data_IF_849357042865
#
_entry.id   IF_849357042865
#
_cell.length_a   1.000
_cell.length_b   1.000
_cell.length_c   1.000
_cell.angle_alpha   90.00
_cell.angle_beta   90.00
_cell.angle_gamma   90.00
#
_symmetry.space_group_name_H-M   'P 1'
#
loop_
_entity.id
_entity.type
_entity.pdbx_description
1 polymer ?
#
# COMPACT_ATOMS: atom_id res chain seq x y z
N UNK A 1 -36.23 -3.10 22.88
CA UNK A 1 -35.98 -4.24 23.04
C UNK A 1 -34.25 -4.62 22.59
N UNK A 2 -33.51 -4.67 23.27
CA UNK A 2 -32.24 -5.23 22.77
C UNK A 2 -31.74 -6.30 22.30
N UNK A 3 -31.28 -6.31 21.35
CA UNK A 3 -30.55 -7.47 20.58
C UNK A 3 -29.30 -7.51 21.47
N UNK A 4 -29.55 -8.65 22.16
CA UNK A 4 -27.97 -9.61 22.73
C UNK A 4 -27.00 -9.84 21.27
N UNK A 5 -26.49 -9.08 20.76
CA UNK A 5 -25.41 -9.55 20.26
C UNK A 5 -24.57 -10.73 20.55
N UNK A 6 -24.87 -11.31 19.76
CA UNK A 6 -24.66 -13.15 20.36
C UNK A 6 -23.17 -13.07 20.87
N UNK A 7 -22.92 -14.20 22.13
CA UNK A 7 -21.57 -14.05 22.98
C UNK A 7 -20.59 -14.91 21.78
N UNK A 8 -21.28 -15.60 20.85
CA UNK A 8 -20.29 -16.07 20.27
C UNK A 8 -19.42 -15.41 18.92
N UNK A 9 -20.46 -14.32 18.73
CA UNK A 9 -19.73 -12.61 17.84
C UNK A 9 -18.77 -12.30 18.87
N UNK A 10 -18.72 -11.54 20.12
CA UNK A 10 -17.88 -11.55 20.90
C UNK A 10 -16.61 -11.98 21.33
N UNK A 11 -17.06 -13.68 21.80
CA UNK A 11 -15.69 -14.41 21.54
C UNK A 11 -14.68 -14.38 20.43
N UNK A 12 -15.03 -14.58 19.04
CA UNK A 12 -14.47 -14.38 17.87
C UNK A 12 -13.79 -12.95 17.54
N UNK A 13 -14.39 -11.92 17.85
CA UNK A 13 -13.76 -10.40 18.39
C UNK A 13 -12.76 -10.52 19.33
N UNK A 14 -12.78 -10.81 20.46
CA UNK A 14 -12.15 -11.36 21.14
C UNK A 14 -10.64 -11.85 21.13
N UNK A 15 -11.00 -13.08 20.37
CA UNK A 15 -9.22 -13.85 20.11
C UNK A 15 -8.75 -12.50 18.80
N UNK A 16 -9.47 -12.10 17.78
CA UNK A 16 -8.94 -11.00 16.80
C UNK A 16 -8.41 -9.57 17.73
N UNK A 17 -8.78 -9.38 18.79
CA UNK A 17 -8.24 -8.22 19.49
C UNK A 17 -7.59 -8.70 20.34
N UNK A 18 -6.89 -9.91 20.42
CA UNK A 18 -5.64 -10.60 21.50
C UNK A 18 -4.38 -11.09 20.84
N UNK A 19 -5.25 -11.34 19.54
CA UNK A 19 -3.87 -12.37 18.75
C UNK A 19 -2.93 -11.03 17.60
N UNK A 20 -2.48 -10.32 18.46
CA UNK A 20 -1.62 -8.98 18.09
C UNK A 20 -0.44 -9.60 17.13
N UNK A 21 -0.02 -10.80 17.02
CA UNK A 21 0.63 -11.41 15.93
C UNK A 21 0.46 -11.96 15.01
N UNK A 22 -0.56 -12.57 14.82
CA UNK A 22 -1.05 -13.49 13.68
C UNK A 22 -1.12 -12.11 12.48
N UNK A 23 -2.07 -11.37 12.53
CA UNK A 23 -2.06 -10.21 11.44
C UNK A 23 -0.42 -9.57 11.04
N UNK A 24 0.00 -9.35 12.70
CA UNK A 24 1.73 -8.92 12.22
C UNK A 24 2.30 -9.56 11.26
N UNK A 25 2.35 -11.06 11.13
CA UNK A 25 2.99 -12.39 10.56
C UNK A 25 2.69 -12.28 9.47
N UNK A 26 1.09 -12.32 9.49
CA UNK A 26 0.82 -12.08 7.71
C UNK A 26 1.02 -11.27 6.97
N UNK A 27 1.27 -10.19 7.62
CA UNK A 27 1.81 -8.57 6.73
C UNK A 27 3.10 -8.79 6.66
N UNK A 28 3.80 -9.21 7.36
CA UNK A 28 5.02 -9.67 7.12
C UNK A 28 5.34 -10.34 5.78
N UNK A 29 4.77 -11.69 5.98
CA UNK A 29 5.01 -12.58 4.74
C UNK A 29 4.40 -12.36 3.78
N UNK A 30 3.38 -11.49 3.60
CA UNK A 30 3.00 -10.74 2.26
C UNK A 30 4.16 -9.23 1.89
N UNK A 31 3.94 -8.36 2.88
CA UNK A 31 4.65 -7.08 2.98
C UNK A 31 5.78 -7.20 2.71
N UNK A 32 6.78 -8.30 2.93
CA UNK A 32 8.33 -7.71 2.61
C UNK A 32 8.50 -8.58 1.48
N UNK A 33 7.60 -9.67 0.48
CA UNK A 33 8.62 -9.88 -0.75
C UNK A 33 7.97 -8.93 -1.80
N UNK A 34 6.81 -8.28 -1.04
CA UNK A 34 5.98 -6.99 -2.04
C UNK A 34 7.35 -5.89 -2.10
N UNK A 35 7.42 -5.38 -0.87
CA UNK A 35 8.63 -4.55 -1.13
C UNK A 35 9.38 -4.21 -1.38
N UNK A 36 10.22 -5.86 -1.49
CA UNK A 36 11.48 -6.20 -2.43
C UNK A 36 11.22 -6.21 -3.18
N UNK A 37 10.06 -6.38 -4.35
CA UNK A 37 9.79 -6.67 -5.49
C UNK A 37 9.15 -5.70 -5.85
N UNK A 38 8.82 -4.18 -5.50
CA UNK A 38 8.56 -2.89 -5.50
C UNK A 38 9.62 -1.96 -5.59
N UNK A 39 10.55 -2.27 -4.91
CA UNK A 39 12.08 -1.52 -5.32
C UNK A 39 12.69 -2.12 -6.07
N UNK A 40 12.27 -3.58 -6.83
CA UNK A 40 13.19 -3.83 -7.79
C UNK A 40 12.42 -3.41 -8.76
N UNK A 41 11.59 -3.39 -9.27
CA UNK A 41 10.38 -2.33 -9.90
C UNK A 41 10.91 -1.29 -10.35
N UNK A 42 11.05 -0.25 -9.17
CA UNK A 42 11.71 1.19 -9.16
C UNK A 42 13.02 1.00 -9.49
N UNK A 43 13.36 0.36 -9.01
CA UNK A 43 15.14 0.55 -9.44
C UNK A 43 15.04 0.16 -11.39
N UNK A 44 14.31 -1.18 -12.36
CA UNK A 44 14.21 -1.81 -12.79
C UNK A 44 13.81 -0.29 -14.28
N UNK A 45 12.75 1.09 -13.23
CA UNK A 45 12.09 1.87 -14.15
C UNK A 45 12.95 2.75 -14.16
N UNK A 46 13.62 3.61 -13.00
CA UNK A 46 14.45 4.35 -13.11
C UNK A 46 15.75 4.42 -13.65
N UNK A 47 16.25 2.79 -13.70
CA UNK A 47 17.37 2.99 -14.45
C UNK A 47 17.21 2.54 -16.28
N UNK A 48 16.29 2.53 -16.22
CA UNK A 48 15.50 2.96 -18.00
C UNK A 48 14.96 4.11 -17.99
N UNK A 49 14.70 5.50 -17.23
CA UNK A 49 13.80 6.20 -17.25
C UNK A 49 13.69 6.66 -18.70
N UNK A 50 14.37 6.58 -19.47
CA UNK A 50 14.26 7.17 -21.32
C UNK A 50 13.26 6.12 -21.65
N UNK A 51 12.93 4.92 -21.48
CA UNK A 51 11.46 4.29 -22.07
C UNK A 51 10.53 4.08 -21.23
N UNK A 52 10.74 4.84 -19.73
CA UNK A 52 9.55 5.54 -18.99
C UNK A 52 9.67 6.61 -18.41
N UNK A 53 9.43 7.65 -19.66
CA UNK A 53 9.92 8.84 -19.25
C UNK A 53 7.72 9.62 -19.87
N UNK A 54 7.05 8.74 -19.56
CA UNK A 54 5.63 8.90 -20.10
C UNK A 54 5.15 9.31 -18.55
N UNK A 55 3.66 10.83 -18.88
CA UNK A 55 3.58 10.87 -17.23
C UNK A 55 2.59 9.95 -16.65
N UNK A 56 1.94 8.81 -17.06
CA UNK A 56 1.70 7.73 -16.67
C UNK A 56 3.24 6.96 -15.47
N UNK A 57 4.09 6.77 -15.82
CA UNK A 57 5.18 6.12 -15.07
C UNK A 57 5.95 7.14 -13.93
N UNK A 58 5.82 8.52 -14.33
CA UNK A 58 6.13 9.02 -13.29
C UNK A 58 5.58 9.04 -12.14
N UNK A 59 3.68 9.44 -12.42
CA UNK A 59 3.09 9.02 -11.41
C UNK A 59 3.45 7.74 -10.67
N UNK A 60 3.22 6.48 -11.12
CA UNK A 60 3.47 4.90 -10.92
C UNK A 60 4.83 5.35 -9.87
N UNK A 61 6.21 6.03 -10.31
CA UNK A 61 7.29 6.11 -9.46
C UNK A 61 6.70 7.01 -8.12
N UNK A 62 6.67 8.25 -8.20
CA UNK A 62 6.21 8.89 -7.48
C UNK A 62 5.18 8.46 -6.28
N UNK A 63 4.43 7.37 -6.84
CA UNK A 63 3.28 6.78 -5.49
C UNK A 63 3.77 5.79 -4.88
N UNK A 64 4.72 4.96 -5.84
CA UNK A 64 5.73 3.95 -5.53
C UNK A 64 6.54 4.03 -4.21
N UNK A 65 7.39 4.79 -4.54
CA UNK A 65 7.97 5.54 -3.35
C UNK A 65 7.36 6.14 -2.11
N UNK A 66 6.15 7.01 -2.60
CA UNK A 66 5.66 7.20 -1.30
C UNK A 66 4.84 5.78 -0.78
N UNK A 67 4.63 4.83 -1.36
CA UNK A 67 3.92 3.51 -0.64
C UNK A 67 5.17 2.89 0.17
N UNK A 68 6.24 2.77 -0.20
CA UNK A 68 7.52 2.62 0.21
C UNK A 68 7.72 3.39 1.68
N UNK A 69 7.59 4.32 1.56
CA UNK A 69 7.90 5.31 3.01
C UNK A 69 7.00 4.95 3.59
N UNK A 70 5.53 4.74 3.58
CA UNK A 70 4.33 4.63 4.34
C UNK A 70 4.61 3.24 5.31
N UNK A 71 5.12 2.07 4.41
CA UNK A 71 5.44 1.19 3.98
C UNK A 71 6.35 1.38 5.30
N UNK A 72 7.70 1.76 5.34
CA UNK A 72 8.75 1.71 6.40
C UNK A 72 8.03 2.55 7.87
N UNK A 73 7.46 3.80 7.64
CA UNK A 73 6.55 4.51 8.77
C UNK A 73 5.40 3.98 9.65
N UNK A 74 4.89 3.01 9.06
CA UNK A 74 4.17 2.24 9.39
C UNK A 74 4.44 0.83 10.38
N UNK A 75 5.60 0.81 10.11
CA UNK A 75 6.48 0.02 11.13
C UNK A 75 6.78 0.73 12.62
N UNK A 76 7.22 2.07 12.12
CA UNK A 76 7.64 2.93 13.16
C UNK A 76 6.53 3.37 13.64
N UNK A 77 5.83 3.60 13.20
CA UNK A 77 4.77 4.37 13.96
C UNK A 77 3.55 3.27 14.94
N UNK A 78 3.02 2.18 14.06
CA UNK A 78 2.36 0.60 14.70
C UNK A 78 2.81 -0.27 15.08
N UNK A 79 3.70 -0.64 13.90
CA UNK A 79 3.89 -2.35 13.59
C UNK A 79 4.91 -2.45 15.48
N UNK A 80 5.90 -1.77 15.64
CA UNK A 80 6.92 -2.08 16.72
C UNK A 80 6.01 -2.32 17.79
N UNK A 81 5.32 -0.95 17.66
CA UNK A 81 4.33 -0.66 19.35
C UNK A 81 3.56 -1.83 19.55
N UNK A 82 3.55 -2.70 18.27
CA UNK A 82 2.38 -3.88 19.05
C UNK A 82 2.95 -5.20 19.46
N UNK A 83 4.31 -4.97 19.24
CA UNK A 83 5.65 -6.14 19.53
C UNK A 83 6.40 -5.66 21.14
N UNK A 84 6.15 -4.64 21.48
CA UNK A 84 6.54 -3.82 22.61
C UNK A 84 8.38 -3.91 22.66
N UNK A 85 8.89 -4.74 21.25
CA UNK A 85 10.14 -5.02 21.71
C UNK A 85 11.21 -3.77 21.84
N UNK A 86 10.77 -2.50 21.04
CA UNK A 86 11.07 -0.95 20.96
C UNK A 86 10.26 0.21 22.53
N UNK A 87 9.54 -0.34 23.21
CA UNK A 87 8.83 0.24 24.35
C UNK A 87 10.09 1.34 24.96
N UNK A 88 10.92 0.54 25.48
CA UNK A 88 12.12 1.75 26.20
C UNK A 88 12.61 2.76 25.36
N UNK A 89 12.50 2.91 23.94
CA UNK A 89 13.43 3.56 23.17
C UNK A 89 12.33 4.33 22.90
N UNK A 90 11.22 4.05 22.84
CA UNK A 90 9.92 4.98 22.78
C UNK A 90 9.63 6.07 23.41
N UNK A 91 9.30 5.36 25.01
CA UNK A 91 9.44 6.65 26.06
C UNK A 91 10.75 7.34 26.25
N UNK A 92 11.40 7.18 25.20
CA UNK A 92 12.24 8.40 25.78
C UNK A 92 12.67 9.50 24.16
N UNK A 93 11.84 9.14 23.29
CA UNK A 93 11.78 9.77 22.23
C UNK A 93 10.75 10.89 22.66
N UNK A 94 11.14 12.23 22.25
CA UNK A 94 10.71 13.32 22.32
C UNK A 94 9.44 13.76 21.96
N UNK A 95 8.37 14.30 22.05
CA UNK A 95 7.22 14.31 21.84
C UNK A 95 6.86 14.67 20.06
N UNK A 96 7.59 15.65 19.60
CA UNK A 96 8.14 16.54 18.45
C UNK A 96 8.08 15.11 17.33
N UNK A 97 9.07 14.17 17.62
CA UNK A 97 9.12 13.02 16.57
C UNK A 97 8.57 11.84 16.73
N UNK A 98 7.28 12.13 18.49
CA UNK A 98 6.17 10.67 18.21
C UNK A 98 5.00 11.65 17.03
N UNK A 99 4.83 12.76 17.16
CA UNK A 99 4.22 13.81 16.52
C UNK A 99 4.42 13.86 14.84
N UNK A 100 5.75 13.96 14.47
CA UNK A 100 6.21 13.42 13.01
C UNK A 100 6.02 11.78 12.81
N UNK A 101 5.95 11.25 13.48
CA UNK A 101 5.99 9.75 13.14
C UNK A 101 4.29 9.77 12.66
N UNK A 102 3.65 10.08 13.60
CA UNK A 102 2.18 10.07 13.37
C UNK A 102 1.84 11.09 11.87
N UNK A 103 2.13 12.60 11.87
CA UNK A 103 2.07 12.93 10.75
C UNK A 103 2.13 12.24 9.41
N UNK A 104 3.65 11.45 8.92
CA UNK A 104 3.97 11.26 8.17
C UNK A 104 2.80 10.06 8.06
N UNK A 105 2.77 9.30 8.57
CA UNK A 105 1.40 8.25 8.91
C UNK A 105 0.51 8.16 8.27
N UNK A 106 -0.53 9.66 8.77
CA UNK A 106 -1.47 10.26 7.83
C UNK A 106 -1.44 11.04 6.58
N UNK A 107 -0.08 11.76 6.74
CA UNK A 107 0.19 12.32 5.45
C UNK A 107 0.36 11.26 4.41
N UNK A 108 1.15 10.29 4.52
CA UNK A 108 1.27 9.35 3.32
C UNK A 108 -0.13 8.78 2.99
N UNK A 109 -0.89 8.92 3.69
CA UNK A 109 -2.58 7.37 3.77
C UNK A 109 -2.69 8.86 2.45
N UNK A 110 -3.20 10.17 2.94
CA UNK A 110 -3.83 11.14 1.83
C UNK A 110 -2.95 11.59 0.57
N UNK A 111 -1.32 11.60 0.50
CA UNK A 111 -1.48 11.39 -0.29
C UNK A 111 -1.02 10.29 -1.12
N UNK A 112 -1.66 9.26 -0.98
CA UNK A 112 -1.17 7.83 -1.81
C UNK A 112 -2.69 7.67 -2.75
N UNK A 113 -3.83 8.24 -1.78
CA UNK A 113 -4.97 7.93 -1.92
C UNK A 113 -5.18 8.91 -3.30
N UNK A 114 -4.35 10.29 -3.32
CA UNK A 114 -4.65 11.56 -3.93
C UNK A 114 -4.20 11.04 -5.35
N UNK A 115 -2.89 10.13 -5.27
CA UNK A 115 -1.37 9.98 -6.26
C UNK A 115 -2.61 8.92 -7.24
N UNK A 116 -3.46 7.45 -6.46
CA UNK A 116 -4.05 7.10 -7.06
C UNK A 116 -5.51 7.48 -8.10
N UNK A 117 -5.96 8.37 -7.21
CA UNK A 117 -6.88 9.02 -7.97
C UNK A 117 -6.50 9.95 -9.51
N UNK A 118 -5.16 10.32 -9.46
CA UNK A 118 -4.53 11.52 -10.27
C UNK A 118 -4.14 9.87 -11.50
N UNK A 119 -3.63 8.82 -11.20
CA UNK A 119 -3.32 7.78 -12.14
C UNK A 119 -4.85 7.35 -12.87
N UNK A 120 -5.90 6.98 -12.04
CA UNK A 120 -6.82 6.90 -12.81
C UNK A 120 -7.38 8.06 -13.46
N UNK A 121 -7.63 9.04 -13.25
CA UNK A 121 -7.36 10.42 -14.18
C UNK A 121 -6.69 10.38 -15.33
N UNK A 122 -5.40 10.14 -15.43
CA UNK A 122 -4.48 10.13 -16.32
C UNK A 122 -4.37 9.30 -17.25
N UNK A 123 -5.40 7.46 -16.56
CA UNK A 123 -5.46 6.68 -17.43
C UNK A 123 -7.17 6.89 -18.81
N UNK A 124 -8.05 7.34 -18.49
CA UNK A 124 -9.30 8.29 -18.54
C UNK A 124 -9.11 9.17 -19.74
N UNK A 125 -8.09 9.74 -19.59
CA UNK A 125 -7.54 10.82 -20.05
C UNK A 125 -6.77 10.34 -21.40
N UNK A 126 -6.37 9.66 -21.12
CA UNK A 126 -5.53 8.36 -21.95
C UNK A 126 -6.27 8.00 -23.24
N UNK A 127 -7.78 7.26 -23.27
CA UNK A 127 -9.02 6.90 -23.74
C UNK A 127 -9.33 7.90 -23.99
N UNK A 128 -10.02 9.23 -23.45
CA UNK A 128 -10.62 10.62 -23.71
C UNK A 128 -10.14 11.20 -24.77
N UNK A 129 -8.67 11.48 -24.58
CA UNK A 129 -8.39 12.64 -25.76
C UNK A 129 -6.74 12.33 -26.04
N UNK A 130 -6.83 11.17 -26.98
CA UNK A 130 -5.79 10.94 -27.34
C UNK A 130 -4.91 11.55 -28.13
N UNK A 131 -5.08 12.79 -29.06
CA UNK A 131 -3.93 13.47 -29.58
C UNK A 131 -3.41 14.78 -29.10
N UNK A 132 -4.47 14.86 -27.85
CA UNK A 132 -3.80 16.11 -26.79
C UNK A 132 -3.68 15.47 -25.71
N UNK A 133 -3.70 14.04 -25.40
CA UNK A 133 -2.97 13.44 -24.15
C UNK A 133 -1.65 14.13 -23.54
N UNK A 134 -0.19 13.59 -24.37
CA UNK A 134 0.70 14.25 -24.47
C UNK A 134 1.31 15.50 -24.03
N UNK A 135 0.24 16.47 -24.52
CA UNK A 135 0.59 18.03 -24.60
C UNK A 135 -0.20 18.21 -23.03
N UNK A 136 -1.39 17.69 -22.88
CA UNK A 136 -2.00 17.76 -21.47
C UNK A 136 -1.28 17.35 -20.33
N UNK A 137 -0.35 16.33 -20.27
CA UNK A 137 -0.27 15.69 -19.56
C UNK A 137 1.52 16.09 -19.28
N UNK A 138 2.42 16.98 -20.35
CA UNK A 138 3.32 17.50 -19.87
C UNK A 138 3.39 18.91 -19.09
N UNK A 139 2.15 19.34 -19.39
CA UNK A 139 1.95 21.16 -18.94
C UNK A 139 1.28 20.33 -17.39
N UNK A 140 0.45 19.79 -17.56
CA UNK A 140 -0.76 19.02 -16.25
C UNK A 140 0.02 18.48 -15.14
N UNK A 141 1.52 17.70 -15.52
CA UNK A 141 2.22 17.07 -14.83
C UNK A 141 2.86 17.52 -13.22
N UNK A 142 3.61 18.45 -13.86
CA UNK A 142 3.86 19.04 -12.60
C UNK A 142 2.88 19.63 -11.17
N UNK A 143 1.72 20.21 -11.97
CA UNK A 143 0.94 20.81 -10.87
C UNK A 143 0.14 19.93 -10.15
N UNK A 144 -0.18 18.39 -10.57
CA UNK A 144 -0.75 17.20 -10.11
C UNK A 144 0.42 16.87 -9.16
N UNK A 145 1.60 16.45 -9.41
CA UNK A 145 2.42 16.68 -8.78
C UNK A 145 2.49 17.42 -7.50
N UNK A 146 2.58 18.87 -7.28
CA UNK A 146 2.71 19.82 -6.36
C UNK A 146 1.28 19.55 -5.76
N UNK A 147 0.29 19.60 -6.82
CA UNK A 147 -0.61 19.54 -5.45
C UNK A 147 -1.39 18.34 -4.96
N UNK A 148 -0.53 17.34 -5.20
CA UNK A 148 -0.61 16.05 -4.67
C UNK A 148 0.17 16.21 -3.23
N UNK A 149 1.26 16.77 -3.25
CA UNK A 149 2.32 17.20 -1.76
C UNK A 149 1.57 18.08 -1.14
N UNK A 150 0.97 18.99 -1.57
CA UNK A 150 0.89 20.19 -1.32
C UNK A 150 -1.10 20.18 0.09
N UNK A 151 -1.69 19.63 -0.96
CA UNK A 151 -3.23 19.28 0.12
C UNK A 151 -3.37 18.05 0.78
N UNK A 152 -2.41 17.18 1.13
CA UNK A 152 -2.14 16.77 2.57
C UNK A 152 -1.63 17.37 3.80
N UNK A 153 -1.41 18.54 3.18
CA UNK A 153 -0.65 19.58 4.73
C UNK A 153 -1.66 19.99 5.24
N UNK A 154 -2.76 20.68 4.94
CA UNK A 154 -3.55 20.82 6.33
C UNK A 154 -4.16 20.13 6.82
N UNK A 155 -4.78 19.01 6.06
CA UNK A 155 -5.41 17.87 7.10
C UNK A 155 -4.61 17.43 8.22
N UNK A 156 -3.05 17.33 7.81
CA UNK A 156 -2.26 16.53 8.87
C UNK A 156 -1.22 17.58 9.42
N UNK A 157 -1.11 18.59 9.21
CA UNK A 157 -0.36 19.49 9.95
C UNK A 157 -0.60 19.80 11.11
N UNK A 158 -1.90 19.89 11.64
CA UNK A 158 -2.44 20.10 12.86
C UNK A 158 -1.71 18.75 13.81
N UNK A 159 -1.53 18.05 13.76
CA UNK A 159 -0.88 17.19 14.46
C UNK A 159 -0.27 17.78 15.26
N UNK A 160 1.13 18.56 14.83
CA UNK A 160 2.08 18.98 15.58
C UNK A 160 1.56 20.04 17.13
N UNK A 161 0.79 20.34 16.58
CA UNK A 161 -0.10 20.87 18.06
C UNK A 161 -0.93 20.33 18.82
N UNK A 162 -1.04 19.13 18.58
CA UNK A 162 -1.59 17.83 19.22
C UNK A 162 -1.09 17.50 20.71
N UNK A 163 -0.84 17.14 21.61
CA UNK A 163 -0.59 16.27 22.90
C UNK A 163 -0.55 14.98 22.42
N UNK A 164 0.73 14.74 21.74
CA UNK A 164 0.82 13.01 21.31
C UNK A 164 1.87 12.45 22.70
N UNK A 165 0.90 11.04 22.59
CA UNK A 165 1.95 10.65 24.15
C UNK A 165 1.82 8.86 24.11
N UNK A 166 2.29 8.19 24.69
CA UNK A 166 2.40 6.85 24.57
C UNK A 166 1.61 5.98 25.59
N UNK A 167 0.73 4.98 25.11
CA UNK A 167 -0.20 4.51 25.82
C UNK A 167 0.34 3.36 25.95
N UNK A 168 0.42 2.53 27.58
CA UNK A 168 0.70 1.33 27.38
C UNK A 168 -0.49 0.74 27.21
N UNK A 169 -0.84 -0.81 27.04
CA UNK A 169 -1.92 -1.56 27.01
C UNK A 169 -1.68 -2.52 28.27
N UNK A 170 -2.72 -2.83 28.72
CA UNK A 170 -2.92 -3.77 30.11
C UNK A 170 -1.78 -4.65 30.26
N UNK A 171 -1.30 -5.57 29.33
CA UNK A 171 -0.10 -6.25 29.38
C UNK A 171 0.98 -5.71 29.83
N UNK A 172 1.60 -4.41 29.72
CA UNK A 172 2.40 -3.43 29.98
C UNK A 172 4.06 -3.86 29.05
N UNK A 173 3.58 -4.15 27.75
CA UNK A 173 4.35 -4.52 26.65
C UNK A 173 3.60 -3.97 25.86
N UNK A 174 3.10 -3.90 25.33
CA UNK A 174 2.47 -3.12 23.83
C UNK A 174 1.85 -2.14 24.67
N UNK A 175 2.59 -1.13 22.96
CA UNK A 175 1.76 0.27 23.45
C UNK A 175 1.64 1.14 22.16
N UNK A 176 0.71 2.02 21.65
CA UNK A 176 0.43 2.87 20.85
C UNK A 176 0.90 4.08 21.05
N UNK A 177 0.87 4.91 19.92
CA UNK A 177 0.98 6.34 19.88
C UNK A 177 -0.26 7.18 19.50
N UNK A 178 -0.59 7.54 21.00
CA UNK A 178 -2.15 8.19 21.25
C UNK A 178 -1.95 9.74 20.78
N UNK A 179 -3.00 10.25 21.23
CA UNK A 179 -2.97 11.87 21.22
C UNK A 179 -4.39 11.68 22.03
N UNK A 180 -3.86 12.89 22.58
CA UNK A 180 -5.23 13.60 23.45
C UNK A 180 -5.94 14.31 22.58
N UNK A 181 -7.26 13.55 22.52
CA UNK A 181 -8.82 14.20 21.55
C UNK A 181 -9.02 15.83 22.06
N UNK A 182 -7.76 16.82 21.41
CA UNK A 182 -9.10 18.03 21.29
C UNK A 182 -9.93 18.13 21.02
N UNK A 183 -10.77 19.45 21.71
CA UNK A 183 -11.98 19.52 20.98
C UNK A 183 -12.51 19.64 19.45
N UNK A 184 -11.43 19.54 18.77
CA UNK A 184 -11.46 20.18 17.18
C UNK A 184 -11.09 19.22 16.29
N UNK A 185 -10.35 18.36 16.21
CA UNK A 185 -10.23 17.57 15.32
C UNK A 185 -9.75 16.12 15.67
N UNK A 186 -10.43 15.40 15.09
CA UNK A 186 -10.57 13.69 15.24
C UNK A 186 -9.59 13.03 13.85
N UNK A 187 -8.25 12.61 13.90
CA UNK A 187 -8.18 12.56 12.76
C UNK A 187 -8.18 11.03 12.10
N UNK A 188 -8.81 10.08 12.84
CA UNK A 188 -9.40 8.83 12.52
C UNK A 188 -10.85 9.16 11.46
N UNK A 189 -11.43 10.34 11.86
CA UNK A 189 -12.35 10.83 11.40
C UNK A 189 -12.59 10.88 9.91
N UNK A 190 -11.08 11.83 10.02
CA UNK A 190 -10.69 12.60 9.06
C UNK A 190 -10.34 11.82 8.05
N UNK A 191 -9.58 10.73 8.45
CA UNK A 191 -8.89 9.45 7.50
C UNK A 191 -9.87 8.31 7.03
N UNK A 192 -11.26 8.43 7.89
CA UNK A 192 -12.43 7.69 7.08
C UNK A 192 -13.27 8.10 6.25
N UNK A 193 -13.35 9.36 6.36
CA UNK A 193 -14.01 10.17 5.68
C UNK A 193 -12.76 10.67 3.76
N UNK A 194 -11.66 10.77 4.31
CA UNK A 194 -10.96 10.98 3.21
C UNK A 194 -10.81 9.38 2.55
N UNK A 195 -10.72 8.26 3.33
CA UNK A 195 -10.70 7.37 2.40
C UNK A 195 -11.94 6.94 1.69
N UNK A 196 -13.59 7.06 2.33
CA UNK A 196 -14.34 7.02 1.45
C UNK A 196 -14.82 8.01 0.50
N UNK A 197 -14.25 9.08 0.88
CA UNK A 197 -14.32 10.15 -0.80
C UNK A 197 -13.52 9.37 -1.73
N UNK A 198 -12.49 9.40 -1.37
CA UNK A 198 -11.13 8.77 -2.42
C UNK A 198 -11.86 7.48 -3.04
N UNK A 199 -12.05 6.19 -2.16
CA UNK A 199 -13.17 5.12 -3.05
C UNK A 199 -13.97 5.98 -3.93
N UNK A 200 -14.76 6.41 -3.54
CA UNK A 200 -16.16 7.19 -4.42
C UNK A 200 -15.28 7.39 -5.67
N UNK A 201 -14.58 8.74 -5.46
CA UNK A 201 -14.00 9.04 -7.07
C UNK A 201 -13.10 8.18 -7.75
N UNK A 202 -12.53 6.95 -6.98
CA UNK A 202 -11.73 5.98 -7.99
C UNK A 202 -12.63 5.33 -8.24
N UNK A 203 -13.89 4.34 -7.74
CA UNK A 203 -14.94 4.53 -8.70
C UNK A 203 -15.63 4.92 -9.75
N UNK A 204 -15.86 6.30 -9.50
CA UNK A 204 -16.66 6.77 -10.78
C UNK A 204 -15.27 6.77 -11.79
N UNK A 205 -14.46 7.14 -11.86
CA UNK A 205 -13.20 7.25 -12.70
C UNK A 205 -12.87 6.01 -13.14
N UNK A 206 -12.84 4.68 -12.65
CA UNK A 206 -13.09 3.47 -13.39
C UNK A 206 -14.02 3.17 -14.29
N UNK A 207 -15.11 3.54 -13.42
CA UNK A 207 -16.50 3.24 -14.14
C UNK A 207 -16.60 4.40 -15.53
N UNK A 208 -15.74 5.59 -15.51
CA UNK A 208 -16.21 6.49 -16.73
C UNK A 208 -14.75 5.89 -17.49
N UNK A 209 -13.67 5.05 -16.68
CA UNK A 209 -12.63 4.38 -17.79
C UNK A 209 -13.33 3.48 -18.93
N UNK A 210 -14.09 2.79 -18.28
CA UNK A 210 -14.90 1.61 -18.92
C UNK A 210 -16.00 2.28 -20.12
N UNK A 211 -16.62 2.88 -19.56
CA UNK A 211 -17.57 3.29 -20.25
C UNK A 211 -17.14 3.84 -21.32
N UNK A 212 -16.10 5.10 -21.22
CA UNK A 212 -15.44 5.61 -22.65
C UNK A 212 -14.95 4.72 -23.31
N UNK A 213 -14.54 3.43 -22.86
CA UNK A 213 -14.03 2.69 -23.56
C UNK A 213 -14.81 1.35 -24.05
N UNK A 214 -15.92 1.26 -23.64
CA UNK A 214 -17.09 0.60 -24.25
C UNK A 214 -17.72 1.17 -25.64
N UNK A 215 -17.56 2.76 -25.76
CA UNK A 215 -18.23 3.67 -26.53
C UNK A 215 -17.21 3.83 -28.04
N UNK A 216 -15.72 3.46 -27.70
CA UNK A 216 -14.96 3.59 -28.36
C UNK A 216 -14.24 2.02 -28.87
N UNK A 217 -14.59 1.05 -28.20
CA UNK A 217 -14.14 -0.61 -28.70
C UNK A 217 -15.29 -0.85 -29.91
N UNK A 218 -16.65 -0.19 -30.05
CA UNK A 218 -17.30 0.01 -31.34
C UNK A 218 -16.69 0.61 -32.84
N UNK A 219 -16.19 1.39 -32.49
CA UNK A 219 -15.33 1.89 -33.92
C UNK A 219 -13.77 1.20 -34.58
N UNK A 220 -13.10 0.46 -33.77
CA UNK A 220 -11.85 -0.24 -34.63
C UNK A 220 -11.37 -1.08 -33.36
N UNK A 221 -11.02 -1.98 -33.53
CA UNK A 221 -10.05 -3.13 -32.76
C UNK A 221 -8.91 -3.66 -33.49
N UNK A 222 -7.64 -3.90 -33.34
CA UNK A 222 -6.40 -5.13 -33.80
C UNK A 222 -6.41 -5.61 -32.50
N UNK A 223 -6.11 -6.95 -32.84
CA UNK A 223 -5.94 -8.26 -31.83
C UNK A 223 -5.18 -7.28 -30.71
N UNK A 224 -4.10 -7.17 -30.94
CA UNK A 224 -3.03 -7.05 -30.15
C UNK A 224 -3.49 -5.31 -28.84
N UNK A 225 -4.02 -4.66 -29.36
CA UNK A 225 -4.54 -3.60 -28.44
C UNK A 225 -5.65 -4.38 -27.43
N UNK A 226 -6.33 -5.25 -27.81
CA UNK A 226 -6.84 -5.48 -27.14
C UNK A 226 -6.49 -6.93 -25.52
N UNK A 227 -5.43 -7.22 -25.63
CA UNK A 227 -4.94 -7.73 -24.85
C UNK A 227 -3.77 -7.36 -23.67
N UNK A 228 -3.65 -5.30 -24.36
CA UNK A 228 -2.78 -4.87 -23.17
C UNK A 228 -3.88 -3.94 -22.41
N UNK A 229 -5.08 -3.76 -22.80
CA UNK A 229 -5.98 -3.21 -22.23
C UNK A 229 -7.05 -4.29 -21.49
N UNK A 230 -6.96 -5.70 -21.59
CA UNK A 230 -7.21 -6.71 -20.51
C UNK A 230 -6.69 -6.66 -19.65
N UNK A 231 -5.49 -6.26 -19.57
CA UNK A 231 -4.20 -6.04 -18.59
C UNK A 231 -4.61 -4.80 -17.70
N UNK A 232 -4.54 -3.80 -18.48
CA UNK A 232 -4.47 -2.51 -17.54
C UNK A 232 -6.16 -2.33 -16.65
N UNK A 233 -7.72 -2.81 -17.62
CA UNK A 233 -8.45 -3.35 -16.76
C UNK A 233 -8.62 -4.38 -15.43
N UNK A 234 -8.08 -5.66 -15.91
CA UNK A 234 -7.85 -6.17 -14.81
C UNK A 234 -6.47 -5.13 -12.92
N UNK A 235 -5.77 -4.53 -13.74
CA UNK A 235 -4.66 -3.44 -12.88
C UNK A 235 -6.07 -2.81 -12.03
N UNK A 236 -6.72 -2.16 -13.04
CA UNK A 236 -7.77 -1.36 -12.45
C UNK A 236 -8.71 -2.02 -11.18
N UNK A 237 -9.14 -2.91 -11.95
CA UNK A 237 -10.17 -3.45 -11.02
C UNK A 237 -9.17 -3.76 -9.42
N UNK A 238 -8.24 -4.62 -9.71
CA UNK A 238 -7.53 -4.83 -8.49
C UNK A 238 -6.86 -3.71 -7.35
N UNK A 239 -6.66 -2.42 -8.15
CA UNK A 239 -6.15 -1.40 -7.66
C UNK A 239 -7.20 -0.65 -6.68
N UNK A 240 -8.57 -0.91 -7.34
CA UNK A 240 -9.84 -0.76 -6.52
C UNK A 240 -10.59 -1.65 -5.73
N UNK A 241 -10.31 -2.80 -5.51
CA UNK A 241 -10.36 -3.39 -4.17
C UNK A 241 -9.36 -3.13 -3.37
N UNK A 242 -8.22 -3.26 -3.70
CA UNK A 242 -7.03 -2.63 -2.37
C UNK A 242 -7.95 -0.92 -1.67
N UNK A 243 -8.44 -0.47 -2.38
CA UNK A 243 -8.54 0.85 -1.88
C UNK A 243 -10.03 0.42 -1.25
N UNK A 244 -11.03 -0.11 -1.85
CA UNK A 244 -12.30 -0.63 -1.11
C UNK A 244 -12.38 -1.11 0.06
N UNK A 245 -11.16 -1.96 0.40
CA UNK A 245 -10.61 -2.90 1.51
C UNK A 245 -10.68 -1.52 2.38
N UNK A 246 -9.37 -0.59 2.44
CA UNK A 246 -8.81 0.84 2.73
C UNK A 246 -9.99 1.50 3.69
N UNK A 247 -11.10 1.71 2.52
CA UNK A 247 -12.33 2.54 2.64
C UNK A 247 -12.83 1.47 3.73
N UNK A 248 -13.44 0.53 3.93
CA UNK A 248 -14.01 -0.45 4.82
C UNK A 248 -13.30 -0.92 5.95
N UNK A 249 -12.11 -0.43 6.24
CA UNK A 249 -11.18 -1.09 7.08
C UNK A 249 -11.45 0.38 7.92
N UNK A 250 -10.87 1.72 7.38
CA UNK A 250 -11.00 3.01 7.84
C UNK A 250 -12.36 3.25 8.34
N UNK A 251 -13.74 2.71 7.93
CA UNK A 251 -14.80 3.28 8.24
C UNK A 251 -14.98 2.44 9.85
N UNK A 252 -14.77 1.03 9.42
CA UNK A 252 -14.70 0.61 10.99
C UNK A 252 -14.09 1.32 11.91
N UNK A 253 -12.67 1.48 11.71
CA UNK A 253 -11.72 2.27 12.72
C UNK A 253 -12.88 3.15 13.17
N UNK A 254 -12.86 3.81 12.70
CA UNK A 254 -13.88 5.27 12.82
C UNK A 254 -14.97 5.16 13.85
N UNK A 255 -16.15 4.13 13.34
CA UNK A 255 -17.52 3.73 14.03
C UNK A 255 -16.93 3.33 15.04
N UNK A 256 -15.97 2.62 15.68
CA UNK A 256 -15.54 1.81 16.67
C UNK A 256 -14.98 2.49 17.34
N UNK A 257 -13.53 3.28 17.01
CA UNK A 257 -13.08 4.50 17.96
C UNK A 257 -13.69 5.42 18.83
N UNK A 258 -13.39 5.83 20.09
CA UNK A 258 -14.23 6.62 20.98
C UNK A 258 -14.21 8.21 20.93
N UNK A 259 -15.29 8.25 19.66
CA UNK A 259 -14.91 9.33 19.02
C UNK A 259 -15.83 10.69 19.93
N UNK A 260 -17.32 10.40 20.83
CA UNK A 260 -17.68 11.19 21.67
C UNK A 260 -17.37 11.38 23.07
N UNK A 261 -17.70 12.84 23.77
CA UNK A 261 -17.66 12.99 24.89
C UNK A 261 -19.31 13.28 25.75
N UNK A 262 -19.56 12.60 26.60
CA UNK A 262 -20.27 12.92 27.78
C UNK A 262 -20.25 13.47 28.36
N UNK A 263 -21.33 14.32 29.02
CA UNK A 263 -21.47 15.26 30.05
C UNK A 263 -20.43 15.19 31.70
N UNK A 264 -20.29 13.77 31.88
CA UNK A 264 -19.75 13.34 32.34
C UNK A 264 -17.96 13.02 32.17
N UNK A 265 -17.53 13.30 30.95
CA UNK A 265 -16.26 13.63 30.26
C UNK A 265 -16.24 11.70 29.66
N UNK A 266 -16.89 11.14 30.28
CA UNK A 266 -16.95 9.60 29.66
C UNK A 266 -16.48 9.42 27.82
N UNK A 267 -15.97 8.95 27.25
CA UNK A 267 -15.72 8.80 25.78
C UNK A 267 -16.52 7.57 25.44
N UNK A 268 -17.32 7.68 24.19
CA UNK A 268 -18.12 6.57 23.24
C UNK A 268 -17.85 6.63 22.09
N UNK A 269 -18.06 5.82 21.56
CA UNK A 269 -18.35 5.32 20.07
C UNK A 269 -19.74 5.38 19.47
N UNK A 270 -19.54 5.24 18.37
CA UNK A 270 -20.57 5.21 17.30
C UNK A 270 -21.40 3.63 17.37
N UNK A 271 -20.79 2.89 17.45
CA UNK A 271 -21.08 1.06 17.60
C UNK A 271 -21.86 1.24 18.96
N UNK A 272 -21.12 2.01 20.51
CA UNK A 272 -21.53 1.99 21.49
C UNK A 272 -22.89 2.15 21.98
N UNK A 273 -23.13 3.55 20.47
CA UNK A 273 -24.47 4.17 20.93
C UNK A 273 -25.57 3.59 20.06
N UNK A 274 -24.96 3.46 19.02
CA UNK A 274 -26.18 2.56 17.86
C UNK A 274 -26.43 1.27 18.53
N UNK A 275 -25.64 0.18 19.03
CA UNK A 275 -25.87 -0.90 19.65
C UNK A 275 -26.25 -1.04 21.17
N UNK A 276 -25.86 -0.01 21.86
CA UNK A 276 -26.14 -0.35 23.27
C UNK A 276 -24.90 -1.27 24.12
N UNK A 277 -23.52 -1.43 23.18
CA UNK A 277 -22.80 -2.39 24.10
C UNK A 277 -21.84 -1.60 25.32
N UNK A 278 -21.11 -2.54 25.81
CA UNK A 278 -20.33 -1.87 26.97
C UNK A 278 -19.10 -1.30 26.67
N UNK A 279 -18.24 -0.59 27.60
CA UNK A 279 -17.44 0.27 27.02
C UNK A 279 -16.50 -0.94 26.44
N UNK A 280 -16.06 -2.38 27.10
CA UNK A 280 -15.28 -3.29 27.32
C UNK A 280 -15.43 -3.77 25.90
N UNK A 281 -17.17 -4.23 25.16
CA UNK A 281 -17.23 -4.68 24.22
C UNK A 281 -16.58 -3.92 23.10
N UNK A 282 -16.43 -2.59 22.99
CA UNK A 282 -16.15 -1.71 21.77
C UNK A 282 -14.80 -1.84 21.86
N UNK A 283 -14.14 -1.69 22.97
CA UNK A 283 -12.77 -1.74 22.94
C UNK A 283 -12.39 -2.80 22.18
N UNK A 284 -12.72 -4.34 22.54
CA UNK A 284 -12.75 -5.53 21.93
C UNK A 284 -12.45 -5.37 20.48
N UNK A 285 -13.91 -4.92 19.99
CA UNK A 285 -14.05 -4.46 18.57
C UNK A 285 -12.62 -3.40 17.90
N UNK A 286 -12.80 -2.46 18.61
CA UNK A 286 -12.02 -1.37 18.06
C UNK A 286 -10.79 -1.92 17.94
N UNK A 287 -10.13 -2.85 19.00
CA UNK A 287 -8.91 -3.56 19.02
C UNK A 287 -8.66 -4.99 18.05
N UNK A 288 -9.64 -4.90 17.72
CA UNK A 288 -10.15 -6.27 16.66
C UNK A 288 -10.02 -6.04 15.15
N UNK A 289 -10.35 -5.12 15.21
CA UNK A 289 -10.24 -4.03 13.57
C UNK A 289 -9.37 -3.29 13.46
N UNK A 290 -8.35 -2.88 14.42
CA UNK A 290 -7.05 -1.77 14.73
C UNK A 290 -5.94 -2.97 14.50
N UNK A 291 -5.89 -4.20 14.97
CA UNK A 291 -4.97 -5.66 14.65
C UNK A 291 -4.82 -5.57 13.29
N UNK A 292 -5.82 -5.95 12.31
CA UNK A 292 -6.23 -5.77 10.72
C UNK A 292 -5.15 -4.95 9.70
N UNK A 293 -5.09 -3.29 10.54
CA UNK A 293 -4.68 -2.68 10.01
C UNK A 293 -3.34 -2.47 9.02
N UNK A 294 -1.70 -3.59 9.68
CA UNK A 294 -0.75 -3.92 8.77
C UNK A 294 -1.10 -4.72 7.94
N UNK A 295 -1.87 -5.49 7.99
CA UNK A 295 -1.89 -6.37 6.53
C UNK A 295 -3.02 -5.66 5.72
N UNK A 296 -3.91 -4.83 5.50
CA UNK A 296 -4.88 -4.36 4.87
C UNK A 296 -3.87 -3.02 4.66
N UNK A 297 -3.54 -2.11 5.13
CA UNK A 297 -2.69 -1.42 4.66
C UNK A 297 -1.43 -2.13 3.82
N UNK A 298 -0.36 -3.30 3.91
CA UNK A 298 0.28 -3.45 3.23
C UNK A 298 -0.53 -4.42 1.69
N UNK A 299 -1.41 -4.84 1.77
CA UNK A 299 -2.08 -5.31 0.76
C UNK A 299 -2.41 -4.10 -0.17
N UNK A 300 -2.90 -3.11 0.20
CA UNK A 300 -3.01 -1.93 -0.73
C UNK A 300 -2.63 -0.79 -1.25
N UNK A 301 -1.20 -0.88 -0.34
CA UNK A 301 -0.34 -0.01 -0.18
C UNK A 301 0.72 -0.69 -1.29
N UNK A 302 1.33 -1.28 -1.21
CA UNK A 302 2.60 -2.29 -1.65
C UNK A 302 2.22 -3.46 -2.33
N UNK A 303 1.51 -4.56 -1.83
CA UNK A 303 1.69 -6.20 -2.50
C UNK A 303 0.66 -6.00 -3.57
N UNK A 304 -0.50 -5.23 -3.70
CA UNK A 304 -1.90 -4.92 -4.91
C UNK A 304 -0.91 -4.03 -5.95
N UNK A 305 -0.35 -3.17 -5.17
CA UNK A 305 0.88 -2.19 -6.82
C UNK A 305 1.70 -3.07 -7.12
N UNK A 306 2.45 -3.64 -6.21
CA UNK A 306 3.65 -4.40 -7.19
C UNK A 306 3.88 -5.24 -7.95
N UNK A 307 3.16 -6.39 -7.81
CA UNK A 307 2.21 -7.50 -8.56
C UNK A 307 1.79 -6.80 -9.68
N UNK A 308 0.84 -6.51 -9.48
CA UNK A 308 0.65 -5.71 -10.79
C UNK A 308 1.05 -5.19 -11.42
N UNK A 309 1.72 -3.93 -11.11
CA UNK A 309 3.07 -3.85 -12.01
C UNK A 309 3.79 -4.75 -12.73
N UNK A 310 4.74 -5.10 -11.86
CA UNK A 310 5.03 -6.36 -12.52
C UNK A 310 4.16 -7.09 -13.81
N UNK A 311 3.13 -7.78 -13.51
CA UNK A 311 2.20 -8.49 -14.01
C UNK A 311 1.44 -7.39 -15.52
N UNK A 312 1.62 -6.13 -15.50
CA UNK A 312 0.94 -5.57 -16.46
C UNK A 312 2.17 -5.52 -17.84
N UNK A 313 3.19 -5.01 -17.01
CA UNK A 313 3.85 -3.97 -18.29
C UNK A 313 5.09 -5.65 -18.63
N UNK A 314 5.03 -6.20 -19.48
CA UNK A 314 6.12 -6.61 -20.25
C UNK A 314 7.17 -6.16 -20.61
N UNK A 315 7.68 -5.09 -20.67
CA UNK A 315 9.03 -4.29 -20.39
C UNK A 315 9.91 -4.46 -19.56
N UNK A 316 8.89 -4.13 -18.17
CA UNK A 316 9.54 -4.37 -16.88
C UNK A 316 9.52 -5.42 -16.15
N UNK A 317 8.69 -6.65 -16.73
CA UNK A 317 9.23 -8.20 -17.10
C UNK A 317 10.53 -8.93 -17.59
N UNK A 318 10.72 -8.06 -18.47
CA UNK A 318 12.03 -7.98 -19.82
C UNK A 318 12.85 -7.74 -19.41
N UNK A 319 13.27 -6.27 -18.74
CA UNK A 319 14.05 -5.75 -18.16
C UNK A 319 14.33 -6.18 -16.68
N UNK A 320 13.97 -6.60 -15.62
CA UNK A 320 13.99 -7.52 -14.53
C UNK A 320 14.75 -8.79 -15.16
N UNK A 321 14.26 -9.95 -15.90
CA UNK A 321 14.81 -10.81 -16.48
C UNK A 321 16.06 -10.55 -16.83
N UNK A 322 16.26 -9.89 -17.94
CA UNK A 322 17.68 -9.67 -17.94
C UNK A 322 18.64 -9.14 -16.93
N UNK A 323 17.94 -8.51 -16.47
CA UNK A 323 19.22 -8.16 -14.88
C UNK A 323 19.48 -9.24 -14.56
N UNK A 324 18.41 -10.31 -13.93
CA UNK A 324 18.27 -11.37 -12.86
C UNK A 324 19.77 -12.78 -13.96
N UNK A 325 19.08 -12.69 -15.17
CA UNK A 325 20.16 -13.60 -15.71
C UNK A 325 21.36 -13.07 -16.27
N UNK A 326 21.71 -11.76 -16.08
CA UNK A 326 23.15 -11.41 -16.02
C UNK A 326 23.42 -11.61 -14.69
N UNK A 327 22.93 -11.61 -13.69
CA UNK A 327 23.58 -11.75 -12.01
C UNK A 327 23.75 -13.26 -11.96
N UNK A 328 23.45 -14.09 -12.97
CA UNK A 328 23.51 -15.53 -13.19
C UNK A 328 24.89 -16.06 -13.73
N UNK A 329 25.01 -15.06 -14.78
CA UNK A 329 26.26 -15.19 -15.47
C UNK A 329 27.71 -14.39 -15.41
N UNK A 330 27.97 -14.97 -13.81
CA UNK A 330 29.37 -14.17 -13.71
C UNK A 330 29.99 -15.48 -13.42
N UNK A 331 30.70 -16.14 -14.60
CA UNK A 331 31.68 -17.51 -14.65
C UNK A 331 32.86 -17.18 -13.94
N UNK A 332 33.04 -16.44 -13.17
CA UNK A 332 34.33 -15.91 -12.35
C UNK A 332 34.45 -16.97 -11.13
N UNK A 333 33.18 -17.20 -10.25
CA UNK A 333 33.24 -18.51 -9.85
C UNK A 333 33.00 -19.70 -9.75
N UNK A 334 33.08 -19.78 -11.16
CA UNK A 334 33.32 -21.39 -11.58
C UNK A 334 34.43 -21.96 -10.77
N UNK A 335 34.75 -22.28 -9.43
CA UNK A 335 35.88 -22.43 -9.07
C UNK A 335 36.35 -23.63 -9.93
N UNK A 336 37.61 -23.60 -10.50
CA UNK A 336 38.51 -24.42 -11.35
C UNK A 336 38.56 -26.05 -10.83
N UNK A 337 37.28 -26.83 -10.80
CA UNK A 337 37.48 -28.21 -10.55
C UNK A 337 38.02 -28.80 -11.63
N UNK A 338 39.13 -27.85 -12.69
CA UNK A 338 39.62 -28.79 -14.08
C UNK A 338 40.70 -29.70 -13.21
N UNK A 339 40.16 -31.28 -13.65
CA UNK A 339 40.55 -32.64 -14.05
C UNK A 339 41.92 -32.57 -13.33
N UNK A 340 42.21 -33.16 -12.48
CA UNK A 340 43.06 -34.05 -12.28
C UNK A 340 42.36 -35.44 -12.69
N UNK A 341 41.85 -35.79 -13.53
CA UNK A 341 42.35 -36.98 -14.28
C UNK A 341 43.09 -36.62 -15.94
N UNK A 342 43.96 -36.68 -15.79
CA UNK A 342 44.67 -37.36 -17.32
C UNK A 342 44.80 -38.96 -17.18
N UNK A 343 43.99 -39.76 -17.97
CA UNK A 343 44.67 -40.91 -18.57
C UNK A 343 44.07 -41.03 -19.85
N UNK A 344 44.33 -40.95 -21.17
CA UNK A 344 45.75 -41.92 -22.10
C UNK A 344 44.52 -42.69 -22.07
N UNK A 345 43.83 -42.55 -24.19
CA UNK A 345 43.79 -42.91 -24.63
C UNK A 345 44.07 -42.41 -25.98
N UNK A 346 45.28 -43.01 -26.57
CA UNK A 346 45.93 -42.33 -27.57
C UNK A 346 45.70 -43.60 -28.74
N UNK A 347 44.26 -43.55 -29.72
CA UNK A 347 44.18 -44.67 -30.79
C UNK A 347 44.35 -43.44 -32.02
N UNK A 348 45.46 -44.05 -32.82
CA UNK A 348 45.75 -43.43 -34.14
C UNK A 348 44.83 -43.60 -35.00
N UNK A 349 44.17 -42.79 -36.80
CA UNK A 349 43.63 -43.08 -37.39
C UNK A 349 44.86 -43.57 -38.23
N UNK A 350 44.01 -44.58 -38.89
CA UNK A 350 44.41 -45.54 -39.61
C UNK A 350 44.03 -44.98 -41.21
N UNK A 351 44.96 -44.03 -42.03
CA UNK A 351 44.83 -43.73 -43.27
C UNK A 351 44.69 -45.44 -44.04
N UNK A 352 43.79 -45.20 -45.47
CA UNK A 352 43.88 -46.13 -46.19
C UNK A 352 42.36 -46.09 -47.37
N UNK A 353 41.85 -46.58 -48.22
CA UNK A 353 42.97 -46.70 -49.88
C UNK A 353 42.08 -46.27 -50.71
N UNK A 354 42.55 -45.31 -51.95
CA UNK A 354 41.81 -45.07 -52.99
C UNK A 354 41.11 -46.87 -53.53
N UNK A 355 39.67 -46.83 -53.65
CA UNK A 355 39.57 -47.06 -55.32
C UNK A 355 38.08 -46.72 -55.84
#
# INVERSE_FOLDING_TARGET
MGSSVSAPFFSVMAVLANSNLFPLFFALAIGIPSAVLYCSLLLAIVTNIKHFSSAFFILVIIRAISSLINYVVTFLALRFCKIGLLLPIYLKVPRILLAFLYFIYFYAFHLENLLTAFLLLNRLSGILFLINYERLWRVGLPFVVAFSLILPLPFTAPIFGSDIYIHIQNDNVTFTIDYHKTATINYSEMAACSAVIFFIVCLLLNLATLLAYKLRNNYQQNGQDLAIERKMTIYAVATFFGQLLMAIHMFFVDITSPSFVDEHNNRFSYVQRWFNISSEQNDTLFFANFNQNPWVNDLSTVVIPAWLLLWCSSKVREIIAKKLKFSNRNPENTIHIHQIIRVSARTQPINGICR
#
